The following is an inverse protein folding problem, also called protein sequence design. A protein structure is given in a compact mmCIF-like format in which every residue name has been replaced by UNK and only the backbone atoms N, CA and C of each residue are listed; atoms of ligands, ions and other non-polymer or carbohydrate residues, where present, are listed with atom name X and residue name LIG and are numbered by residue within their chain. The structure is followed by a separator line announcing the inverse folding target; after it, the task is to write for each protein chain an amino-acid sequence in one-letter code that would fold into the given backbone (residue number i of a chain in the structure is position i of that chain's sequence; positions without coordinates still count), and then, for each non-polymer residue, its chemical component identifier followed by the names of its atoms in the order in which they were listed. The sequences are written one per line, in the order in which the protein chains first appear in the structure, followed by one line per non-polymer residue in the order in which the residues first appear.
data_IF_245862249905
#
_entry.id   IF_245862249905
#
_cell.length_a   1.000
_cell.length_b   1.000
_cell.length_c   1.000
_cell.angle_alpha   90.00
_cell.angle_beta   90.00
_cell.angle_gamma   90.00
#
_symmetry.space_group_name_H-M   'P 1'
#
loop_
_entity.id
_entity.type
_entity.pdbx_description
1 polymer ?
#
# COMPACT_ATOMS: atom_id res chain seq x y z
N UNK A 1 40.08 6.46 -58.16
CA UNK A 1 40.31 6.32 -56.77
C UNK A 1 40.35 7.44 -55.64
N UNK A 2 39.37 7.62 -54.83
CA UNK A 2 38.74 8.62 -53.88
C UNK A 2 39.02 8.64 -52.85
N UNK A 3 40.00 9.14 -51.95
CA UNK A 3 40.85 9.17 -50.48
C UNK A 3 39.53 9.59 -49.42
N UNK A 4 38.56 8.92 -49.31
CA UNK A 4 37.53 9.48 -48.12
C UNK A 4 38.93 9.73 -46.82
N UNK A 5 38.77 10.45 -46.36
CA UNK A 5 39.50 11.31 -44.90
C UNK A 5 37.93 11.05 -44.04
N UNK A 6 38.32 9.91 -42.85
CA UNK A 6 37.88 9.51 -41.77
C UNK A 6 37.80 10.75 -41.31
N UNK A 7 36.74 11.61 -40.66
CA UNK A 7 37.08 12.24 -39.25
C UNK A 7 36.80 11.26 -37.97
N UNK A 8 37.40 11.52 -37.31
CA UNK A 8 37.05 11.16 -36.09
C UNK A 8 36.78 12.42 -35.11
N UNK A 9 35.35 12.05 -34.89
CA UNK A 9 34.94 12.85 -33.58
C UNK A 9 35.29 12.82 -32.24
N UNK A 10 35.97 13.46 -31.34
CA UNK A 10 36.06 13.45 -29.70
C UNK A 10 34.84 12.65 -28.84
N UNK A 11 34.72 11.75 -28.76
CA UNK A 11 33.82 11.02 -27.69
C UNK A 11 34.09 11.65 -25.88
N UNK A 12 33.59 12.67 -26.21
CA UNK A 12 33.63 13.54 -24.76
C UNK A 12 32.86 12.79 -23.49
N UNK A 13 33.80 12.13 -22.81
CA UNK A 13 33.16 11.08 -22.07
C UNK A 13 32.41 12.51 -20.74
N UNK A 14 31.60 12.50 -20.31
CA UNK A 14 30.32 13.43 -19.82
C UNK A 14 30.26 12.20 -18.67
N UNK A 15 31.42 12.73 -17.89
CA UNK A 15 31.32 12.24 -16.23
C UNK A 15 30.25 12.90 -15.64
N UNK A 16 29.19 12.01 -15.80
CA UNK A 16 27.78 12.27 -14.87
C UNK A 16 28.42 12.19 -12.95
N UNK A 17 29.47 12.77 -12.94
CA UNK A 17 29.12 13.58 -11.78
C UNK A 17 27.89 13.24 -10.88
N UNK A 18 27.53 11.81 -10.59
CA UNK A 18 26.33 11.75 -9.01
C UNK A 18 27.02 12.51 -7.77
N UNK A 19 27.08 13.78 -8.14
CA UNK A 19 27.22 14.04 -6.47
C UNK A 19 26.40 13.31 -5.61
N UNK A 20 26.74 12.62 -4.56
CA UNK A 20 25.92 12.32 -3.40
C UNK A 20 25.13 13.27 -2.74
N UNK A 21 23.95 13.04 -2.97
CA UNK A 21 22.81 14.17 -2.13
C UNK A 21 23.46 13.84 -0.64
N UNK A 22 24.26 15.01 -0.69
CA UNK A 22 24.61 15.09 0.93
C UNK A 22 23.14 15.47 1.68
N UNK A 23 22.55 14.74 2.86
CA UNK A 23 21.68 14.63 3.80
C UNK A 23 21.60 16.02 3.98
N UNK A 24 20.72 16.56 3.68
CA UNK A 24 20.53 18.28 3.84
C UNK A 24 19.69 18.29 4.90
N UNK A 25 20.00 18.59 6.36
CA UNK A 25 19.39 18.86 7.45
C UNK A 25 18.52 19.20 7.80
N UNK A 26 17.13 18.69 7.80
CA UNK A 26 15.79 19.56 7.78
C UNK A 26 15.16 20.47 8.68
N UNK A 27 14.76 21.41 7.40
CA UNK A 27 14.13 22.64 7.86
C UNK A 27 13.38 22.41 8.91
N UNK A 28 13.29 22.54 10.60
CA UNK A 28 12.16 22.20 11.59
C UNK A 28 11.33 23.45 11.45
N UNK A 29 11.56 24.72 10.90
CA UNK A 29 10.73 25.82 10.32
C UNK A 29 9.79 25.47 9.20
N UNK A 30 10.20 24.75 8.18
CA UNK A 30 9.02 24.28 7.16
C UNK A 30 7.95 23.20 7.84
N UNK A 31 8.65 22.21 8.71
CA UNK A 31 7.72 21.59 9.25
C UNK A 31 6.97 21.91 9.92
N UNK A 32 7.09 22.91 10.61
CA UNK A 32 5.96 23.61 11.43
C UNK A 32 4.66 24.22 11.09
N UNK A 33 5.29 24.86 9.68
CA UNK A 33 4.17 25.77 8.42
C UNK A 33 3.29 24.50 8.22
N UNK A 34 3.69 22.96 7.76
CA UNK A 34 2.36 22.01 7.17
C UNK A 34 1.43 21.83 8.10
N UNK A 35 0.19 21.98 7.40
CA UNK A 35 -0.91 21.93 8.75
C UNK A 35 -0.71 20.56 9.15
N UNK A 36 -1.32 20.27 10.85
CA UNK A 36 -1.38 19.23 11.39
C UNK A 36 -2.29 18.44 11.05
N UNK A 37 -3.60 18.55 10.09
CA UNK A 37 -4.48 17.53 9.14
C UNK A 37 -4.91 18.27 8.05
N UNK A 38 -4.89 17.33 7.00
CA UNK A 38 -5.99 18.44 6.03
C UNK A 38 -6.68 17.52 6.08
N UNK A 39 -8.18 17.78 5.67
CA UNK A 39 -9.05 17.40 5.00
C UNK A 39 -9.95 17.20 3.97
N UNK A 40 -10.33 16.84 3.11
CA UNK A 40 -10.37 16.20 1.45
C UNK A 40 -11.44 15.37 1.06
N UNK A 41 -13.13 15.97 1.57
CA UNK A 41 -13.96 15.69 1.20
C UNK A 41 -14.18 14.79 2.51
N UNK A 42 -14.30 13.39 2.13
CA UNK A 42 -14.65 12.46 3.72
C UNK A 42 -13.23 11.89 4.51
N UNK A 43 -12.21 12.67 3.54
CA UNK A 43 -10.77 12.09 4.50
C UNK A 43 -10.41 12.55 5.55
N UNK A 44 -9.65 12.24 6.28
CA UNK A 44 -8.55 13.61 7.25
C UNK A 44 -7.56 12.78 6.95
N UNK A 45 -6.46 13.12 6.50
CA UNK A 45 -4.99 13.12 6.66
C UNK A 45 -4.38 13.70 7.78
N UNK A 46 -3.64 12.85 8.95
CA UNK A 46 -2.89 13.27 10.20
C UNK A 46 -1.90 13.39 9.49
N UNK A 47 -0.74 14.73 9.51
CA UNK A 47 0.51 14.96 9.82
C UNK A 47 1.42 14.49 10.75
N UNK A 48 1.02 13.18 11.72
CA UNK A 48 2.09 12.98 12.45
C UNK A 48 3.19 12.58 12.74
N UNK A 49 3.94 12.48 11.58
CA UNK A 49 5.89 12.60 11.14
C UNK A 49 5.99 13.75 11.54
N UNK A 50 4.92 15.10 11.33
CA UNK A 50 5.66 16.39 11.80
C UNK A 50 5.83 16.71 13.20
N UNK A 51 5.23 16.03 13.93
CA UNK A 51 5.42 15.85 15.61
C UNK A 51 6.59 15.22 16.07
N UNK A 52 6.83 14.42 15.17
CA UNK A 52 7.51 13.31 15.85
C UNK A 52 9.07 13.68 15.44
N UNK A 53 8.93 14.36 14.87
CA UNK A 53 10.49 15.33 14.21
C UNK A 53 10.58 16.63 15.46
N UNK A 54 9.79 17.39 15.04
CA UNK A 54 9.40 18.39 15.88
C UNK A 54 9.47 18.86 17.90
N UNK A 55 9.30 17.39 18.18
CA UNK A 55 9.43 17.10 19.38
C UNK A 55 10.83 16.70 19.89
N UNK A 56 11.53 16.80 19.33
CA UNK A 56 13.40 16.72 19.45
C UNK A 56 14.12 18.56 18.84
N UNK A 57 13.26 19.39 18.67
CA UNK A 57 13.32 20.96 18.35
C UNK A 57 14.05 21.30 19.43
N UNK A 58 15.24 22.08 18.78
CA UNK A 58 16.44 22.75 19.68
C UNK A 58 17.07 21.61 21.09
N UNK A 59 17.22 20.60 20.92
CA UNK A 59 17.52 19.56 21.59
C UNK A 59 17.29 19.20 22.95
N UNK A 60 15.71 19.87 22.64
CA UNK A 60 14.49 19.32 24.16
C UNK A 60 13.80 18.49 23.89
N UNK A 61 13.63 17.18 24.26
CA UNK A 61 12.06 16.47 24.04
C UNK A 61 11.07 16.75 24.68
N UNK A 62 10.18 17.25 23.73
CA UNK A 62 8.61 17.18 24.36
C UNK A 62 8.02 16.21 24.52
N UNK A 63 7.71 15.78 24.95
CA UNK A 63 6.65 14.19 25.68
C UNK A 63 5.24 14.57 25.52
N UNK A 64 5.02 16.06 26.06
CA UNK A 64 3.58 16.48 25.48
C UNK A 64 3.08 16.86 24.06
N UNK A 65 3.99 16.78 23.02
CA UNK A 65 3.63 17.58 21.67
C UNK A 65 3.68 15.28 21.41
N UNK A 66 3.88 14.82 21.74
CA UNK A 66 3.64 13.14 21.67
C UNK A 66 2.77 12.94 21.84
N UNK A 67 2.50 13.11 22.93
CA UNK A 67 1.39 12.59 23.29
C UNK A 67 -0.20 13.07 22.68
N UNK A 68 -0.37 14.53 22.50
CA UNK A 68 -1.61 15.23 22.79
C UNK A 68 -1.49 15.39 20.62
N UNK A 69 -0.34 14.96 19.57
CA UNK A 69 -0.20 15.17 18.29
C UNK A 69 0.01 14.16 17.70
N UNK A 70 0.74 13.11 18.45
CA UNK A 70 0.83 11.82 17.64
C UNK A 70 -0.13 10.81 17.83
N UNK A 71 -0.13 10.33 19.61
CA UNK A 71 -0.74 9.37 20.01
C UNK A 71 -2.18 9.52 19.82
N UNK A 72 -2.71 10.65 20.84
CA UNK A 72 -4.40 10.94 20.92
C UNK A 72 -5.23 11.72 19.47
N UNK A 73 -4.57 12.23 18.52
CA UNK A 73 -5.14 12.45 17.35
C UNK A 73 -5.79 11.63 16.97
N UNK A 74 -5.01 10.14 16.65
CA UNK A 74 -5.29 8.63 16.22
C UNK A 74 -5.06 7.52 17.01
N UNK A 75 -5.76 7.70 18.57
CA UNK A 75 -5.57 6.56 19.75
C UNK A 75 -6.05 5.61 18.65
N UNK A 76 -7.46 5.58 17.97
CA UNK A 76 -7.78 3.71 17.64
C UNK A 76 -6.82 2.99 17.02
N UNK A 77 -5.83 3.79 15.87
CA UNK A 77 -5.16 3.41 14.74
C UNK A 77 -4.03 3.00 16.06
N UNK A 78 -3.32 3.40 16.91
CA UNK A 78 -2.53 2.36 18.01
C UNK A 78 -2.80 1.67 18.69
N UNK A 79 -4.00 1.70 19.50
CA UNK A 79 -4.19 1.26 20.80
C UNK A 79 -5.15 -0.69 20.30
N UNK A 80 -5.87 -0.09 18.70
CA UNK A 80 -6.21 -1.45 18.19
C UNK A 80 -5.56 -2.14 16.85
N UNK A 81 -5.09 -1.22 15.75
CA UNK A 81 -4.63 -1.77 15.00
C UNK A 81 -3.35 -2.30 14.92
N UNK A 82 -2.34 -1.32 15.47
CA UNK A 82 -0.94 -1.59 15.96
C UNK A 82 -0.84 -2.59 17.23
N UNK A 83 -1.35 -2.09 18.09
CA UNK A 83 -1.93 -2.78 19.48
C UNK A 83 -1.89 -4.28 19.27
N UNK A 84 -3.00 -4.65 18.04
CA UNK A 84 -3.39 -6.06 17.67
C UNK A 84 -2.37 -6.80 16.67
N UNK A 85 -1.92 -6.22 15.64
CA UNK A 85 -1.04 -6.62 14.78
C UNK A 85 0.40 -7.02 15.42
N UNK A 86 0.77 -6.48 16.38
CA UNK A 86 2.11 -6.55 16.70
C UNK A 86 2.22 -7.05 18.20
N UNK A 87 1.08 -7.81 18.52
CA UNK A 87 0.60 -8.79 19.69
C UNK A 87 0.67 -8.07 21.23
N UNK A 88 0.72 -8.70 22.38
CA UNK A 88 0.49 -8.05 23.53
C UNK A 88 1.83 -7.41 23.79
N UNK A 89 2.74 -8.00 23.39
CA UNK A 89 4.07 -7.24 24.36
C UNK A 89 4.63 -6.31 23.50
N UNK A 90 4.72 -5.94 21.73
CA UNK A 90 4.93 -4.87 21.16
C UNK A 90 3.76 -3.83 21.65
N UNK A 91 3.05 -4.34 21.58
CA UNK A 91 1.34 -3.32 21.24
C UNK A 91 1.54 -2.59 22.69
N UNK A 92 1.92 -2.78 23.26
CA UNK A 92 2.54 -1.73 24.62
C UNK A 92 3.71 -0.32 24.14
N UNK A 93 4.20 -0.65 23.09
CA UNK A 93 4.58 0.73 22.78
C UNK A 93 4.15 1.36 21.84
N UNK A 94 3.00 1.56 21.58
CA UNK A 94 1.63 2.10 20.76
C UNK A 94 0.59 2.39 21.21
N UNK A 95 0.00 1.29 22.18
CA UNK A 95 -1.06 1.47 22.97
C UNK A 95 -1.54 2.38 24.24
N UNK A 96 0.06 3.26 24.67
CA UNK A 96 -0.30 4.07 25.54
C UNK A 96 0.64 5.42 25.50
N UNK A 97 0.14 6.30 26.85
CA UNK A 97 1.26 7.17 26.39
C UNK A 97 2.48 6.82 27.19
N UNK A 98 2.68 6.26 27.58
CA UNK A 98 3.99 6.09 28.10
C UNK A 98 5.28 5.43 26.76
N UNK A 99 4.62 4.51 26.42
CA UNK A 99 5.08 3.85 25.60
C UNK A 99 5.30 4.93 24.30
N UNK A 100 4.09 5.33 23.83
CA UNK A 100 4.25 6.69 22.46
C UNK A 100 5.59 7.47 23.25
N UNK A 101 5.70 7.71 24.23
CA UNK A 101 6.73 8.67 24.97
C UNK A 101 8.07 8.13 24.72
N UNK A 102 8.14 6.76 25.30
CA UNK A 102 9.51 5.77 25.47
C UNK A 102 10.35 6.04 24.16
N UNK A 103 9.35 5.59 22.83
CA UNK A 103 10.15 4.73 21.62
C UNK A 103 10.12 6.62 21.17
N UNK A 104 9.44 7.45 21.15
CA UNK A 104 9.66 8.82 20.30
C UNK A 104 10.94 9.24 20.57
N UNK A 105 11.53 9.12 21.79
CA UNK A 105 12.79 9.74 22.60
C UNK A 105 13.71 9.31 22.40
N UNK A 106 13.58 8.05 21.63
CA UNK A 106 15.14 7.59 20.80
C UNK A 106 14.95 7.47 19.28
N UNK A 107 13.55 6.39 18.73
CA UNK A 107 13.25 6.35 17.46
C UNK A 107 13.86 7.68 16.45
N UNK A 108 13.95 8.64 16.55
CA UNK A 108 14.40 9.89 15.49
C UNK A 108 15.77 9.93 15.63
N UNK A 109 16.27 9.96 17.03
CA UNK A 109 17.93 10.13 17.04
C UNK A 109 18.39 8.81 16.49
N UNK A 110 18.00 7.66 16.71
CA UNK A 110 18.51 6.22 16.03
C UNK A 110 18.44 5.93 14.53
N UNK A 111 17.28 6.96 13.51
CA UNK A 111 17.01 7.12 12.99
C UNK A 111 17.47 8.36 12.02
N UNK A 112 17.99 9.20 12.27
CA UNK A 112 17.87 10.51 12.05
C UNK A 112 17.87 11.22 10.30
N UNK A 113 19.08 10.27 9.55
CA UNK A 113 19.29 10.16 8.48
C UNK A 113 18.07 9.66 7.21
N UNK A 114 17.43 8.81 8.00
CA UNK A 114 16.14 8.32 6.95
C UNK A 114 15.44 8.81 7.32
N UNK A 115 14.72 9.22 8.32
CA UNK A 115 13.68 10.07 8.47
C UNK A 115 13.73 11.52 7.73
N UNK A 116 14.84 11.81 7.85
CA UNK A 116 15.14 13.18 7.39
C UNK A 116 14.50 13.08 5.50
N UNK A 117 15.54 11.95 5.04
CA UNK A 117 15.21 11.59 3.69
C UNK A 117 14.09 11.26 3.40
N UNK A 118 13.18 10.52 4.45
CA UNK A 118 11.99 10.15 4.05
C UNK A 118 10.82 11.28 3.98
N UNK A 119 10.78 12.08 5.22
CA UNK A 119 10.12 13.57 5.05
C UNK A 119 10.63 14.60 3.94
N UNK A 120 11.67 14.51 3.20
CA UNK A 120 12.07 15.47 2.08
C UNK A 120 11.39 14.66 1.05
N UNK A 121 11.16 13.47 0.69
CA UNK A 121 10.59 12.91 -0.35
C UNK A 121 8.77 13.07 -0.19
N UNK A 122 8.50 13.38 1.00
CA UNK A 122 6.91 13.29 1.50
C UNK A 122 7.06 15.12 1.48
N UNK A 123 8.04 15.68 1.72
CA UNK A 123 7.72 17.74 1.31
C UNK A 123 7.62 17.90 -0.37
N UNK A 124 8.48 17.26 -0.99
CA UNK A 124 8.59 16.82 -2.25
C UNK A 124 7.03 16.97 -3.04
N UNK A 125 5.97 15.77 -2.27
CA UNK A 125 4.85 15.61 -3.09
C UNK A 125 3.66 16.29 -1.89
N UNK A 126 3.19 16.72 -3.19
CA UNK A 126 1.82 17.61 -2.68
C UNK A 126 1.03 17.14 -2.49
N UNK A 127 0.78 15.96 -1.40
CA UNK A 127 -0.48 15.46 -0.79
C UNK A 127 -1.91 15.76 -0.28
N UNK A 128 -1.99 17.00 -0.81
CA UNK A 128 -3.38 17.14 -0.91
C UNK A 128 -4.15 17.33 -2.52
N UNK A 129 -2.70 17.91 -3.07
CA UNK A 129 -3.34 17.76 -4.42
C UNK A 129 -3.60 16.28 -5.05
N UNK A 130 -2.18 15.61 -4.31
CA UNK A 130 -2.46 13.98 -4.92
C UNK A 130 -3.71 13.36 -4.75
N UNK A 131 -3.99 13.63 -3.26
CA UNK A 131 -5.39 12.66 -2.83
C UNK A 131 -6.47 13.43 -3.71
N UNK A 132 -7.03 15.17 -3.73
CA UNK A 132 -7.81 15.55 -4.26
C UNK A 132 -7.88 15.44 -5.96
N UNK A 133 -6.76 15.02 -6.66
CA UNK A 133 -6.96 14.36 -7.95
C UNK A 133 -7.31 13.07 -8.06
N UNK A 134 -6.95 12.14 -7.13
CA UNK A 134 -7.13 10.54 -6.92
C UNK A 134 -8.53 10.43 -6.79
N UNK A 135 -8.93 11.10 -5.40
CA UNK A 135 -10.82 11.60 -5.54
C UNK A 135 -11.75 11.70 -6.42
N UNK A 136 -10.89 13.07 -6.98
CA UNK A 136 -11.83 13.07 -8.11
C UNK A 136 -12.12 12.40 -9.81
N UNK A 137 -11.16 11.51 -9.54
CA UNK A 137 -11.33 10.26 -10.51
C UNK A 137 -11.90 9.37 -10.09
N UNK A 138 -11.63 8.84 -9.04
CA UNK A 138 -12.15 7.88 -8.47
C UNK A 138 -13.87 7.59 -8.50
N UNK A 139 -14.50 8.79 -7.93
CA UNK A 139 -16.21 9.33 -8.19
C UNK A 139 -16.49 9.05 -9.69
N UNK A 140 -15.65 9.28 -10.46
CA UNK A 140 -16.15 8.87 -12.28
C UNK A 140 -16.50 7.37 -12.05
N UNK A 141 -15.47 6.65 -11.36
CA UNK A 141 -15.50 5.19 -11.70
C UNK A 141 -16.54 4.58 -10.77
N UNK A 142 -17.14 5.11 -9.72
CA UNK A 142 -17.35 3.90 -8.50
C UNK A 142 -18.59 5.26 -8.12
N UNK A 143 -19.68 4.79 -7.72
CA UNK A 143 -20.56 6.17 -7.45
C UNK A 143 -20.73 5.88 -5.29
N UNK A 144 -19.48 5.43 -5.06
CA UNK A 144 -19.19 5.25 -3.83
C UNK A 144 -18.29 6.03 -3.22
N UNK A 145 -18.30 6.74 -2.18
CA UNK A 145 -17.16 7.45 -1.33
C UNK A 145 -16.63 7.11 -0.89
N UNK A 146 -15.18 7.06 -0.44
CA UNK A 146 -14.22 6.28 0.32
C UNK A 146 -14.32 7.36 1.43
N UNK A 147 -14.65 6.55 2.89
CA UNK A 147 -14.00 7.76 4.08
C UNK A 147 -13.51 7.01 5.02
N UNK A 148 -12.21 7.99 5.43
CA UNK A 148 -10.69 7.37 6.25
C UNK A 148 -10.39 8.52 7.06
N UNK A 149 -9.49 7.67 7.72
CA UNK A 149 -8.32 8.54 8.57
C UNK A 149 -7.56 7.93 8.57
N UNK A 150 -6.33 8.66 8.21
CA UNK A 150 -4.89 8.33 7.51
C UNK A 150 -4.16 8.96 8.42
N UNK A 151 -2.79 8.60 8.86
CA UNK A 151 -1.53 9.03 9.32
C UNK A 151 -0.63 8.59 8.70
N UNK A 152 -0.17 10.12 8.35
CA UNK A 152 1.59 9.84 8.05
C UNK A 152 2.31 9.78 9.01
N UNK A 153 3.08 8.63 9.61
CA UNK A 153 3.53 8.56 10.78
C UNK A 153 5.13 7.65 10.31
N UNK A 154 6.01 7.75 11.18
CA UNK A 154 6.85 6.81 11.86
C UNK A 154 6.65 6.01 13.43
N UNK A 155 6.81 4.39 13.24
CA UNK A 155 6.78 3.46 13.56
C UNK A 155 7.83 2.81 14.53
N UNK A 156 7.90 2.43 15.56
CA UNK A 156 8.95 1.43 16.13
C UNK A 156 8.76 0.17 15.71
N UNK A 157 8.06 -0.03 15.22
CA UNK A 157 7.90 -1.35 13.77
C UNK A 157 7.45 -1.14 12.52
N UNK A 158 7.65 -1.67 11.82
CA UNK A 158 6.90 -1.73 10.37
C UNK A 158 6.16 -2.81 10.21
N UNK A 159 5.42 -2.73 9.32
CA UNK A 159 4.68 -4.17 9.53
C UNK A 159 3.25 -4.21 8.32
N UNK A 160 2.96 -2.36 7.96
CA UNK A 160 2.04 -2.26 7.55
C UNK A 160 1.85 -1.77 6.22
N UNK A 161 2.88 -0.40 5.95
CA UNK A 161 3.38 -0.20 4.81
C UNK A 161 2.81 1.17 4.05
N UNK A 162 1.33 1.08 3.31
CA UNK A 162 0.46 1.83 3.26
C UNK A 162 -0.88 1.03 3.59
N UNK A 163 -1.63 1.15 4.48
CA UNK A 163 -3.37 0.11 4.54
C UNK A 163 -3.55 0.54 5.89
N UNK A 164 -4.89 -0.11 6.65
CA UNK A 164 -5.30 -0.32 7.66
C UNK A 164 -5.76 -1.18 8.36
N UNK A 165 -6.46 -1.48 9.30
CA UNK A 165 -7.03 -2.22 9.86
C UNK A 165 -8.98 -2.08 9.49
N UNK A 166 -9.40 -0.95 9.38
CA UNK A 166 -10.35 -0.57 8.71
C UNK A 166 -10.46 0.86 7.82
N UNK A 167 -11.43 1.56 7.56
CA UNK A 167 -11.70 2.86 7.64
C UNK A 167 -11.57 3.72 8.69
N UNK A 168 -11.61 3.74 9.51
CA UNK A 168 -10.94 4.04 10.65
C UNK A 168 -9.53 4.15 11.15
N UNK A 169 -8.78 3.36 11.01
CA UNK A 169 -7.44 2.81 11.28
C UNK A 169 -6.06 2.72 9.79
N UNK A 170 -6.41 3.99 9.17
CA UNK A 170 -5.24 4.27 7.99
C UNK A 170 -3.94 4.54 8.16
N UNK A 171 -2.52 4.06 7.71
CA UNK A 171 -1.52 4.79 8.18
C UNK A 171 -0.73 4.04 6.85
N UNK A 172 0.18 5.23 6.82
CA UNK A 172 1.30 5.55 5.70
C UNK A 172 2.77 5.55 6.94
N UNK A 173 3.14 4.13 6.77
CA UNK A 173 4.48 4.32 7.51
C UNK A 173 6.01 4.20 7.07
N UNK A 174 6.29 6.28 6.72
CA UNK A 174 7.14 6.63 6.51
C UNK A 174 8.80 5.80 6.42
N UNK A 175 8.71 5.22 7.20
CA UNK A 175 9.91 4.32 7.87
C UNK A 175 10.00 2.72 7.28
N UNK A 176 8.65 2.45 6.72
CA UNK A 176 8.86 0.65 6.00
C UNK A 176 9.82 0.58 5.08
N UNK A 177 10.87 -0.31 4.92
CA UNK A 177 11.46 -0.19 4.10
C UNK A 177 11.47 -0.61 2.66
N UNK A 178 10.27 -1.63 2.69
CA UNK A 178 9.86 -1.66 1.24
C UNK A 178 8.93 -1.02 0.70
N UNK A 179 8.95 -0.05 1.43
CA UNK A 179 7.81 1.46 0.95
C UNK A 179 8.69 2.19 -0.07
N UNK A 180 8.50 2.30 -1.40
CA UNK A 180 8.30 3.67 -2.22
C UNK A 180 7.08 4.60 -2.04
N UNK A 181 7.50 5.58 -1.24
CA UNK A 181 6.36 6.80 -0.90
C UNK A 181 5.61 7.30 -2.44
N UNK A 182 6.75 7.71 -3.35
CA UNK A 182 6.03 8.50 -4.45
C UNK A 182 4.64 7.56 -4.91
N UNK A 183 5.53 6.33 -5.26
CA UNK A 183 4.85 4.88 -5.96
C UNK A 183 3.86 4.74 -5.48
N UNK A 184 3.34 4.54 -4.03
CA UNK A 184 2.30 4.67 -2.80
C UNK A 184 1.30 5.71 -2.67
N UNK A 185 2.20 6.78 -3.01
CA UNK A 185 0.59 7.64 -3.68
C UNK A 185 0.28 8.21 -4.79
N UNK A 186 1.14 8.12 -5.84
CA UNK A 186 0.77 8.97 -7.09
C UNK A 186 0.11 7.32 -7.83
N UNK A 187 0.29 6.22 -6.95
CA UNK A 187 -0.13 4.69 -7.76
C UNK A 187 -1.03 3.52 -6.76
N UNK A 188 -0.72 3.76 -5.76
CA UNK A 188 -1.12 2.58 -5.24
C UNK A 188 -2.11 3.70 -4.35
N UNK A 189 -2.43 4.43 -4.41
CA UNK A 189 -3.47 4.95 -3.75
C UNK A 189 -4.82 4.75 -4.49
N UNK A 190 -4.88 4.88 -5.60
CA UNK A 190 -6.58 4.21 -6.04
C UNK A 190 -6.94 2.62 -5.48
N UNK A 191 -6.06 1.67 -5.37
CA UNK A 191 -6.09 0.45 -4.88
C UNK A 191 -6.37 0.97 -3.27
N UNK A 192 -5.82 1.21 -2.30
CA UNK A 192 -6.16 1.77 -0.95
C UNK A 192 -7.53 2.46 -1.05
N UNK A 193 -7.93 3.08 -1.41
CA UNK A 193 -9.07 3.99 -1.61
C UNK A 193 -10.58 2.57 -1.78
N UNK A 194 -10.07 1.59 -2.99
CA UNK A 194 -11.00 0.60 -3.33
C UNK A 194 -11.19 -0.38 -2.05
N UNK A 195 -10.25 -1.07 -0.96
CA UNK A 195 -10.37 -1.38 0.10
C UNK A 195 -11.35 -0.53 0.89
N UNK A 196 -11.36 0.54 1.35
CA UNK A 196 -12.27 1.45 2.13
C UNK A 196 -13.66 1.46 1.57
N UNK A 197 -14.01 1.11 0.26
CA UNK A 197 -15.13 1.14 -0.05
C UNK A 197 -15.68 -0.09 -0.03
N UNK A 198 -14.61 -1.19 -0.33
CA UNK A 198 -15.27 -2.81 -0.87
C UNK A 198 -15.51 -3.36 0.79
N UNK A 199 -14.88 -3.15 1.79
CA UNK A 199 -14.85 -3.58 3.40
C UNK A 199 -16.12 -3.55 3.68
N UNK A 200 -16.74 -1.98 3.04
CA UNK A 200 -18.28 -2.04 3.28
C UNK A 200 -19.30 -3.14 3.26
N UNK A 201 -18.92 -3.64 2.10
CA UNK A 201 -19.47 -4.50 1.47
C UNK A 201 -19.49 -6.12 1.56
N UNK A 202 -17.86 -6.40 1.82
CA UNK A 202 -17.52 -7.22 2.23
C UNK A 202 -17.94 -8.22 3.44
N UNK A 203 -18.32 -6.96 4.57
CA UNK A 203 -18.38 -7.08 6.18
C UNK A 203 -20.35 -8.23 5.82
N UNK A 204 -20.79 -7.88 5.22
CA UNK A 204 -21.89 -8.37 5.05
C UNK A 204 -22.22 -9.98 4.73
N UNK A 205 -20.82 -10.08 4.40
CA UNK A 205 -20.55 -11.86 3.97
C UNK A 205 -19.97 -12.10 4.95
N UNK A 206 -20.84 -13.43 5.54
CA UNK A 206 -20.66 -14.29 6.54
C UNK A 206 -19.52 -14.93 6.49
N UNK A 207 -18.80 -15.24 5.42
CA UNK A 207 -17.40 -15.72 4.72
C UNK A 207 -16.18 -14.96 4.69
N UNK A 208 -16.65 -13.93 5.23
CA UNK A 208 -15.70 -12.50 4.82
C UNK A 208 -14.18 -12.62 5.14
N UNK A 209 -14.13 -13.37 6.21
CA UNK A 209 -12.54 -13.39 6.49
C UNK A 209 -11.89 -14.59 6.12
N UNK A 210 -12.66 -15.14 5.26
CA UNK A 210 -11.85 -16.43 4.41
C UNK A 210 -10.73 -15.91 3.50
N UNK A 211 -10.54 -16.99 2.93
CA UNK A 211 -8.86 -16.53 1.75
C UNK A 211 -9.22 -16.45 1.01
N UNK A 212 -10.38 -16.76 0.82
CA UNK A 212 -11.02 -16.84 -0.90
C UNK A 212 -11.36 -14.58 -0.64
N UNK A 213 -12.35 -14.79 0.15
CA UNK A 213 -12.51 -13.38 0.66
C UNK A 213 -11.43 -12.19 0.52
N UNK A 214 -10.21 -12.50 1.54
CA UNK A 214 -9.18 -11.75 1.12
C UNK A 214 -8.21 -12.12 -0.36
N UNK A 215 -8.29 -12.71 -0.83
CA UNK A 215 -7.68 -13.05 -1.90
C UNK A 215 -8.76 -12.23 -2.85
N UNK A 216 -9.85 -11.92 -3.16
CA UNK A 216 -10.89 -11.36 -3.93
C UNK A 216 -10.93 -9.59 -3.64
N UNK A 217 -10.58 -9.32 -2.14
CA UNK A 217 -10.17 -7.89 -2.04
C UNK A 217 -9.08 -7.55 -2.37
N UNK A 218 -7.81 -7.99 -2.41
CA UNK A 218 -6.17 -7.47 -2.64
C UNK A 218 -6.53 -7.72 -4.88
N UNK A 219 -7.16 -8.55 -5.03
CA UNK A 219 -7.09 -8.68 -6.75
C UNK A 219 -8.09 -7.79 -7.18
N UNK A 220 -9.37 -7.76 -6.21
CA UNK A 220 -10.00 -6.69 -6.87
C UNK A 220 -9.59 -5.08 -6.99
N UNK A 221 -9.13 -4.68 -5.93
CA UNK A 221 -7.79 -3.49 -5.46
C UNK A 221 -6.89 -3.20 -6.35
N UNK A 222 -6.12 -4.50 -6.60
CA UNK A 222 -5.30 -4.52 -8.09
C UNK A 222 -6.09 -4.25 -9.74
N UNK A 223 -7.45 -4.76 -9.93
CA UNK A 223 -8.03 -5.07 -11.08
C UNK A 223 -8.63 -3.30 -11.06
N UNK A 224 -9.12 -2.49 -10.03
CA UNK A 224 -9.71 -1.13 -10.24
C UNK A 224 -8.09 -0.53 -10.19
N UNK A 225 -7.27 -0.52 -9.88
CA UNK A 225 -5.88 0.24 -9.78
C UNK A 225 -5.48 0.17 -11.40
N UNK A 226 -5.50 -1.33 -12.11
CA UNK A 226 -5.71 -1.23 -13.36
C UNK A 226 -6.41 -0.17 -14.38
N UNK A 227 -7.90 -0.44 -13.77
CA UNK A 227 -9.00 0.59 -14.36
C UNK A 227 -8.96 1.97 -14.05
N UNK A 228 -8.57 2.32 -13.48
CA UNK A 228 -8.20 3.62 -12.55
C UNK A 228 -6.90 4.25 -13.77
N UNK A 229 -5.91 3.67 -13.74
CA UNK A 229 -5.50 4.32 -14.83
C UNK A 229 -5.85 4.06 -16.27
N UNK A 230 -6.81 4.14 -16.63
CA UNK A 230 -7.43 3.32 -18.12
C UNK A 230 -6.74 2.59 -18.58
N UNK A 231 -6.31 1.27 -18.36
CA UNK A 231 -5.46 0.47 -18.57
C UNK A 231 -4.00 0.95 -19.11
N UNK A 232 -3.82 1.87 -18.69
CA UNK A 232 -2.05 2.72 -19.20
C UNK A 232 -0.99 1.56 -18.59
N UNK A 233 -1.62 1.89 -17.24
CA UNK A 233 -0.17 0.75 -16.38
C UNK A 233 -0.68 -0.49 -17.07
N UNK A 234 0.52 -1.47 -17.12
CA UNK A 234 0.28 -3.00 -17.10
C UNK A 234 -0.25 -3.78 -16.17
N UNK A 235 -1.12 -4.89 -16.42
CA UNK A 235 -1.52 -5.70 -14.97
C UNK A 235 -0.58 -5.92 -14.15
N UNK A 236 0.67 -6.34 -15.12
CA UNK A 236 1.84 -6.78 -13.49
C UNK A 236 2.50 -5.40 -12.79
N UNK A 237 2.03 -4.13 -13.90
CA UNK A 237 2.64 -3.02 -12.77
C UNK A 237 1.26 -2.91 -11.68
N UNK A 238 0.09 -2.95 -12.63
CA UNK A 238 -1.20 -3.15 -11.06
C UNK A 238 -0.80 -3.67 -10.20
N UNK A 239 -0.89 -5.45 -10.42
CA UNK A 239 -0.60 -6.04 -9.55
C UNK A 239 0.66 -5.96 -8.46
N UNK A 240 1.22 -5.18 -7.42
CA UNK A 240 1.96 -5.31 -6.42
C UNK A 240 3.41 -4.49 -8.06
N UNK A 241 3.11 -3.71 -8.52
CA UNK A 241 4.41 -3.19 -9.45
C UNK A 241 5.55 -4.55 -9.78
N UNK A 242 4.81 -5.62 -10.16
CA UNK A 242 5.54 -6.73 -10.66
C UNK A 242 6.28 -6.18 -11.92
N UNK A 243 7.55 -6.97 -12.67
CA UNK A 243 8.37 -7.01 -14.12
C UNK A 243 7.24 -7.83 -14.60
N UNK A 244 7.42 -8.02 -16.14
CA UNK A 244 6.54 -8.61 -16.99
C UNK A 244 7.19 -10.34 -16.94
N UNK A 245 8.93 -10.32 -16.44
CA UNK A 245 8.67 -11.67 -16.17
C UNK A 245 8.65 -12.38 -14.86
N UNK A 246 8.31 -11.62 -13.84
CA UNK A 246 7.25 -11.59 -12.60
C UNK A 246 5.85 -12.14 -12.90
N UNK A 247 5.43 -11.86 -13.71
CA UNK A 247 4.06 -11.40 -14.29
C UNK A 247 3.86 -13.14 -14.95
N UNK A 248 4.67 -13.22 -16.05
CA UNK A 248 5.32 -14.43 -17.36
C UNK A 248 5.37 -15.54 -15.74
N UNK A 249 5.93 -15.71 -15.17
CA UNK A 249 5.92 -16.79 -13.82
C UNK A 249 4.96 -17.20 -13.89
N UNK A 250 3.53 -16.51 -12.81
CA UNK A 250 2.29 -16.65 -12.73
C UNK A 250 1.62 -17.21 -13.74
N UNK A 251 1.61 -16.46 -15.05
CA UNK A 251 1.12 -17.39 -16.37
C UNK A 251 1.22 -18.87 -16.47
N UNK A 252 2.64 -18.60 -16.23
CA UNK A 252 3.04 -19.90 -16.55
C UNK A 252 2.98 -21.32 -15.52
N UNK A 253 2.67 -21.09 -14.29
CA UNK A 253 2.07 -21.98 -13.19
C UNK A 253 0.68 -21.42 -13.09
N UNK A 254 -0.08 -20.90 -13.46
CA UNK A 254 -1.15 -20.58 -13.36
C UNK A 254 -2.18 -21.78 -13.15
N UNK A 255 -2.37 -22.92 -14.05
CA UNK A 255 -3.01 -24.09 -13.13
C UNK A 255 -2.53 -25.41 -12.01
N UNK A 256 -1.08 -24.84 -11.77
CA UNK A 256 -0.52 -25.49 -10.49
C UNK A 256 -1.30 -24.83 -9.07
N UNK A 257 -0.94 -23.07 -9.29
CA UNK A 257 -1.71 -22.23 -8.34
C UNK A 257 -2.85 -22.16 -7.98
N UNK A 258 -3.43 -22.43 -9.28
CA UNK A 258 -5.26 -22.85 -8.75
C UNK A 258 -5.83 -24.38 -8.05
N UNK A 259 -4.87 -25.08 -8.35
CA UNK A 259 -4.92 -26.47 -8.03
C UNK A 259 -4.72 -26.72 -6.55
N UNK A 260 -3.62 -25.78 -6.60
CA UNK A 260 -2.62 -26.38 -5.04
C UNK A 260 -3.06 -25.61 -4.57
N UNK A 261 -3.61 -24.28 -4.16
CA UNK A 261 -4.23 -23.36 -3.63
C UNK A 261 -5.90 -23.01 -3.35
N UNK A 262 -6.95 -23.78 -4.08
CA UNK A 262 -8.14 -23.94 -3.95
C UNK A 262 -8.38 -24.63 -2.78
N UNK A 263 -7.51 -25.68 -2.21
CA UNK A 263 -7.68 -26.32 -0.82
C UNK A 263 -8.30 -25.38 0.22
N UNK A 264 -7.39 -24.43 0.25
CA UNK A 264 -7.40 -23.03 0.93
C UNK A 264 -8.61 -22.26 1.39
N UNK A 265 -9.04 -22.13 -0.10
CA UNK A 265 -10.25 -20.80 -0.10
C UNK A 265 -11.54 -20.66 1.18
N UNK A 266 -11.60 -22.11 1.84
CA UNK A 266 -12.39 -21.87 3.13
C UNK A 266 -11.89 -21.04 4.16
N UNK A 267 -10.41 -21.32 4.20
CA UNK A 267 -9.88 -20.91 5.63
C UNK A 267 -9.61 -19.85 6.44
N UNK A 268 -9.94 -19.96 7.46
CA UNK A 268 -9.96 -18.04 8.03
C UNK A 268 -9.29 -18.01 9.05
N UNK A 269 -8.27 -18.43 9.27
CA UNK A 269 -7.02 -18.85 10.18
C UNK A 269 -5.88 -17.51 9.91
N UNK A 270 -5.75 -17.31 8.52
CA UNK A 270 -5.04 -16.04 7.90
C UNK A 270 -3.37 -16.71 7.63
N UNK A 271 -3.72 -18.11 8.34
CA UNK A 271 -2.05 -18.50 8.40
C UNK A 271 -1.74 -19.75 7.54
N UNK A 272 -2.13 -19.76 5.89
CA UNK A 272 -2.10 -20.80 5.00
C UNK A 272 -1.17 -20.49 3.75
N UNK A 273 -0.94 -21.64 2.83
CA UNK A 273 -0.21 -20.56 1.76
C UNK A 273 -0.49 -19.95 0.82
N UNK A 274 -2.02 -19.93 1.09
CA UNK A 274 -2.20 -18.61 -0.03
C UNK A 274 -2.09 -17.52 -0.08
N UNK A 275 -2.01 -16.83 1.49
CA UNK A 275 -2.02 -15.66 2.35
C UNK A 275 -0.81 -15.32 2.75
N UNK A 276 -0.10 -16.30 2.68
CA UNK A 276 1.45 -16.37 4.06
C UNK A 276 2.08 -18.04 3.13
N UNK A 277 2.73 -17.09 1.48
CA UNK A 277 3.70 -18.48 0.57
C UNK A 277 4.82 -17.40 1.61
N UNK A 278 5.26 -16.66 1.79
CA UNK A 278 6.29 -15.87 2.30
C UNK A 278 7.06 -16.83 3.40
N UNK A 279 6.42 -17.01 4.10
CA UNK A 279 6.24 -18.25 5.46
C UNK A 279 6.02 -19.50 4.95
N UNK A 280 5.53 -20.11 4.66
CA UNK A 280 4.85 -21.45 4.36
C UNK A 280 5.35 -22.10 2.84
N UNK A 281 5.95 -21.51 2.24
CA UNK A 281 7.19 -21.80 0.85
C UNK A 281 6.12 -22.81 -0.27
N UNK A 282 4.91 -22.81 -0.43
CA UNK A 282 4.60 -23.84 -1.29
C UNK A 282 4.77 -23.37 -2.51
N UNK A 283 4.80 -22.45 -2.73
CA UNK A 283 5.71 -21.99 -4.32
C UNK A 283 7.10 -21.57 -3.83
N UNK A 284 8.05 -21.55 -3.27
CA UNK A 284 9.24 -21.08 -3.12
C UNK A 284 9.92 -20.13 -4.17
N UNK A 285 9.69 -20.18 -5.29
CA UNK A 285 10.15 -19.29 -6.52
C UNK A 285 9.19 -17.76 -6.66
N UNK A 286 7.73 -18.19 -6.18
CA UNK A 286 7.23 -17.15 -6.47
C UNK A 286 7.20 -15.79 -5.92
N UNK A 287 7.46 -14.83 -7.37
CA UNK A 287 8.18 -13.80 -7.13
C UNK A 287 7.66 -12.74 -5.99
N UNK A 288 6.09 -12.58 -5.85
CA UNK A 288 5.28 -11.82 -5.44
C UNK A 288 4.36 -12.78 -4.20
N UNK A 289 3.28 -11.96 -3.67
CA UNK A 289 1.88 -12.35 -3.10
C UNK A 289 1.01 -13.07 -3.91
N UNK A 290 0.74 -14.49 -3.99
CA UNK A 290 -0.29 -14.92 -4.59
C UNK A 290 -1.42 -14.75 -4.65
N UNK A 291 -2.15 -14.24 -3.72
CA UNK A 291 -3.15 -13.82 -3.39
C UNK A 291 -3.54 -12.45 -4.77
N UNK A 292 -2.70 -11.95 -4.41
CA UNK A 292 -3.05 -10.62 -5.16
C UNK A 292 -3.57 -10.76 -6.83
N UNK A 293 -2.23 -12.07 -7.40
CA UNK A 293 -2.46 -12.05 -8.59
C UNK A 293 -3.15 -12.99 -8.92
N UNK A 294 -3.90 -13.85 -8.05
CA UNK A 294 -5.19 -15.32 -8.03
C UNK A 294 -6.19 -14.04 -8.42
N UNK A 295 -6.32 -13.83 -7.10
CA UNK A 295 -7.73 -12.71 -7.16
C UNK A 295 -8.07 -12.01 -8.28
N UNK A 296 -7.02 -11.34 -8.72
CA UNK A 296 -6.89 -10.10 -10.39
C UNK A 296 -7.43 -11.10 -11.21
N UNK A 297 -7.10 -11.91 -11.50
CA UNK A 297 -7.31 -13.02 -12.70
C UNK A 297 -8.79 -13.69 -12.39
N UNK A 298 -9.16 -14.31 -11.31
CA UNK A 298 -10.53 -14.49 -11.05
C UNK A 298 -11.48 -13.17 -11.28
N UNK A 299 -11.32 -12.06 -11.20
CA UNK A 299 -11.88 -10.60 -11.64
C UNK A 299 -11.91 -10.26 -13.07
N UNK A 300 -10.80 -10.40 -13.83
CA UNK A 300 -10.40 -10.46 -15.32
C UNK A 300 -11.56 -11.58 -16.21
N UNK A 301 -11.51 -12.31 -15.27
CA UNK A 301 -11.89 -13.91 -16.27
C UNK A 301 -13.36 -13.24 -16.15
N UNK A 302 -13.86 -13.08 -14.85
CA UNK A 302 -15.43 -12.40 -14.74
C UNK A 302 -15.59 -11.54 -15.45
N UNK A 303 -14.87 -10.65 -15.65
CA UNK A 303 -14.86 -9.17 -16.78
C UNK A 303 -14.72 -9.72 -17.79
N UNK A 304 -14.01 -10.89 -18.60
CA UNK A 304 -13.43 -11.20 -20.19
C UNK A 304 -15.47 -12.08 -20.25
N UNK A 305 -15.57 -12.52 -19.16
CA UNK A 305 -17.60 -13.47 -19.76
C UNK A 305 -18.39 -12.25 -19.76
N UNK A 306 -18.53 -11.54 -18.85
CA UNK A 306 -19.75 -10.57 -18.46
C UNK A 306 -19.66 -9.20 -19.05
N UNK A 307 -18.39 -8.69 -19.78
CA UNK A 307 -18.76 -7.53 -20.41
C UNK A 307 -17.69 -6.49 -19.55
N UNK A 308 -17.26 -5.29 -20.13
CA UNK A 308 -15.83 -4.48 -19.45
C UNK A 308 -16.58 -3.83 -18.19
N UNK A 309 -17.82 -3.48 -18.10
CA UNK A 309 -18.00 -2.75 -17.12
C UNK A 309 -18.88 -3.31 -15.83
N UNK A 310 -18.68 -5.05 -16.08
CA UNK A 310 -19.46 -5.97 -15.22
C UNK A 310 -18.17 -6.25 -13.70
N UNK A 311 -17.03 -5.38 -13.68
CA UNK A 311 -16.34 -5.34 -12.64
C UNK A 311 -16.79 -4.06 -11.34
N UNK A 312 -17.84 -3.69 -11.80
CA UNK A 312 -18.79 -3.17 -10.44
C UNK A 312 -19.74 -4.16 -9.37
N UNK A 313 -19.77 -5.20 -10.31
CA UNK A 313 -20.77 -6.19 -9.89
C UNK A 313 -19.97 -6.92 -8.81
N UNK A 314 -18.62 -6.67 -8.61
CA UNK A 314 -17.70 -7.13 -7.36
C UNK A 314 -18.21 -6.67 -6.38
N UNK A 315 -18.63 -5.17 -6.06
CA UNK A 315 -18.68 -4.77 -5.13
C UNK A 315 -20.38 -5.61 -3.83
N UNK A 316 -20.64 -6.13 -5.27
CA UNK A 316 -22.40 -6.70 -4.34
C UNK A 316 -21.79 -7.79 -4.22
N UNK A 317 -20.78 -8.53 -4.63
CA UNK A 317 -21.38 -10.51 -5.08
C UNK A 317 -20.06 -10.62 -3.94
N UNK A 318 -20.88 -12.04 -3.30
CA UNK A 318 -20.22 -12.40 -2.28
C UNK A 318 -19.47 -13.17 -3.29
N UNK A 319 -17.54 -13.22 -2.37
CA UNK A 319 -16.55 -14.06 -3.14
C UNK A 319 -16.72 -15.48 -3.49
N UNK A 320 -17.24 -16.50 -3.28
CA UNK A 320 -17.92 -17.85 -3.96
C UNK A 320 -18.30 -17.67 -5.00
N UNK A 321 -19.15 -16.71 -4.85
CA UNK A 321 -20.25 -16.58 -6.39
C UNK A 321 -19.51 -15.95 -7.36
N UNK A 322 -18.67 -15.11 -7.02
CA UNK A 322 -17.38 -14.25 -8.03
C UNK A 322 -16.71 -15.45 -8.63
N UNK A 323 -16.20 -16.76 -8.14
CA UNK A 323 -15.34 -17.17 -8.41
C UNK A 323 -16.23 -18.31 -9.15
N UNK A 324 -17.43 -18.40 -8.74
CA UNK A 324 -17.87 -19.62 -9.63
C UNK A 324 -18.77 -18.79 -11.37
N UNK A 325 -19.15 -17.53 -10.84
CA UNK A 325 -19.67 -16.67 -11.83
C UNK A 325 -18.26 -16.62 -12.72
N UNK A 326 -17.20 -16.53 -12.58
CA UNK A 326 -16.09 -15.52 -13.61
C UNK A 326 -15.56 -16.97 -14.40
N UNK A 327 -16.41 -18.46 -14.20
CA UNK A 327 -15.56 -19.44 -15.01
C UNK A 327 -13.64 -19.72 -14.74
N UNK A 328 -13.46 -19.04 -13.85
CA UNK A 328 -12.24 -19.11 -13.79
C UNK A 328 -11.96 -20.74 -13.88
N UNK A 329 -12.49 -21.85 -12.71
CA UNK A 329 -12.29 -23.12 -12.70
C UNK A 329 -12.41 -23.49 -14.29
N UNK A 330 -13.33 -23.67 -14.93
CA UNK A 330 -13.39 -24.11 -16.24
C UNK A 330 -12.14 -23.33 -16.74
N UNK A 331 -11.90 -22.53 -16.75
CA UNK A 331 -10.89 -22.20 -17.70
C UNK A 331 -9.68 -22.72 -17.26
N UNK A 332 -8.87 -22.71 -15.91
CA UNK A 332 -8.03 -23.64 -15.48
C UNK A 332 -7.94 -25.14 -16.16
N UNK A 333 -9.28 -25.55 -15.70
CA UNK A 333 -8.96 -26.89 -16.80
C UNK A 333 -8.63 -27.17 -17.96
N UNK A 334 -9.38 -26.33 -18.35
CA UNK A 334 -8.99 -26.13 -20.07
C UNK A 334 -7.92 -25.92 -20.03
N UNK A 335 -6.54 -25.28 -19.54
CA UNK A 335 -5.09 -24.80 -19.53
C UNK A 335 -4.41 -26.37 -19.53
#
# INVERSE_FOLDING_TARGET
MKRSLLFLLPITFLLFSTRPLTAQSIDLKKIEQIPDSIKIENIVILNLFKHQLLAHKNNKYDSARIVNNVYLPHKKLWDSCYGVIFGEENGRLFNNPKGMISWNKTLYRDNKKQFEEKTHLLLGINVEKTFKKTLTKFRTLVPFQPKAKISLLFTPLTGIAFGGCNDEQFALELNNKGLDIIYTLEKGLPHELNHLVYEHFRKADPDGESALSQTIDEGFACYFAYLFFDRKIGKNEAVENMTQENWAWYIKNEKEIFTKLKPYFSDTSGNNPLLRNDQLKLFPEAPKSINYWLGFRIIEKYVEKHGSDSWKDVYNMIPKDLLEKSGYEKYIESL
#
